data_IF_330483159700
#
_entry.id   IF_330483159700
#
_cell.length_a   1.000
_cell.length_b   1.000
_cell.length_c   1.000
_cell.angle_alpha   90.00
_cell.angle_beta   90.00
_cell.angle_gamma   90.00
#
_symmetry.space_group_name_H-M   'P 1'
#
loop_
_entity.id
_entity.type
_entity.pdbx_description
1 polymer ?
#
# COMPACT_ATOMS: atom_id res chain seq x y z
N UNK A 1 -50.22 23.43 15.62
CA UNK A 1 -49.02 22.24 15.72
C UNK A 1 -48.23 22.44 15.20
N UNK A 2 -46.90 22.61 14.84
CA UNK A 2 -45.88 22.57 14.07
C UNK A 2 -45.12 21.19 13.94
N UNK A 3 -45.51 20.14 13.41
CA UNK A 3 -44.84 18.95 13.05
C UNK A 3 -43.86 19.34 12.90
N UNK A 4 -42.69 19.82 13.43
CA UNK A 4 -40.94 20.16 12.85
C UNK A 4 -40.49 18.74 12.29
N UNK A 5 -40.53 18.18 11.37
CA UNK A 5 -39.79 16.72 11.17
C UNK A 5 -38.34 16.88 11.10
N UNK A 6 -37.76 17.15 11.99
CA UNK A 6 -36.24 16.72 11.96
C UNK A 6 -35.64 15.13 11.26
N UNK A 7 -35.95 15.59 9.78
CA UNK A 7 -35.34 14.97 8.93
C UNK A 7 -33.49 14.72 9.38
N UNK A 8 -32.94 13.89 10.85
CA UNK A 8 -32.14 13.63 10.81
C UNK A 8 -31.04 12.47 10.22
N UNK A 9 -31.02 13.24 8.74
CA UNK A 9 -30.07 12.58 7.60
C UNK A 9 -28.54 12.49 8.73
N UNK A 10 -28.73 11.78 9.33
CA UNK A 10 -27.80 10.88 9.99
C UNK A 10 -26.81 10.24 8.85
N UNK A 11 -26.09 10.79 7.90
CA UNK A 11 -25.19 10.29 7.14
C UNK A 11 -23.82 9.29 7.64
N UNK A 12 -24.20 7.97 7.66
CA UNK A 12 -23.34 7.18 8.66
C UNK A 12 -21.84 7.28 7.20
N UNK A 13 -21.09 8.73 8.18
CA UNK A 13 -19.71 8.81 8.03
C UNK A 13 -19.01 7.19 7.80
N UNK A 14 -19.14 6.29 7.34
CA UNK A 14 -18.28 5.04 7.15
C UNK A 14 -17.12 5.69 6.66
N UNK A 15 -16.36 6.33 7.19
CA UNK A 15 -15.13 6.82 6.87
C UNK A 15 -14.62 5.70 8.09
N UNK A 16 -14.06 4.30 6.79
CA UNK A 16 -13.44 2.93 7.72
C UNK A 16 -12.31 3.82 8.46
N UNK A 17 -11.97 3.78 9.28
CA UNK A 17 -11.31 3.81 10.06
C UNK A 17 -9.74 3.92 9.60
N UNK A 18 -9.16 5.44 9.01
CA UNK A 18 -7.80 5.45 8.71
C UNK A 18 -7.11 5.02 9.72
N UNK A 19 -6.26 4.27 9.89
CA UNK A 19 -5.44 3.52 11.12
C UNK A 19 -4.22 3.88 10.22
N UNK A 20 -3.06 4.84 10.65
CA UNK A 20 -1.45 4.64 10.12
C UNK A 20 -1.08 3.46 10.12
N UNK A 21 -0.55 3.37 9.07
CA UNK A 21 0.16 1.85 8.62
C UNK A 21 2.01 2.31 8.22
N UNK A 22 2.49 1.61 8.44
CA UNK A 22 4.27 1.73 9.06
C UNK A 22 4.63 0.20 7.78
N UNK A 23 4.97 0.32 6.90
CA UNK A 23 5.36 -0.79 5.86
C UNK A 23 6.62 -0.79 5.61
N UNK A 24 7.66 -1.44 6.33
CA UNK A 24 9.38 -1.75 6.07
C UNK A 24 9.47 -3.12 5.49
N UNK A 25 10.33 -3.14 4.67
CA UNK A 25 11.18 -3.93 3.63
C UNK A 25 12.34 -3.72 2.82
N UNK A 26 12.80 -4.73 2.28
CA UNK A 26 13.95 -4.28 0.95
C UNK A 26 13.17 -4.65 -0.46
N UNK A 27 14.06 -4.06 -1.07
CA UNK A 27 13.97 -4.57 -2.20
C UNK A 27 14.86 -4.87 -3.18
N UNK A 28 15.10 -5.97 -3.36
CA UNK A 28 16.33 -6.79 -4.50
C UNK A 28 16.50 -6.99 -5.57
N UNK A 29 17.62 -7.23 -6.51
CA UNK A 29 17.06 -8.07 -8.01
C UNK A 29 17.20 -9.38 -7.43
N UNK A 30 17.07 -10.56 -8.40
CA UNK A 30 16.64 -11.78 -8.45
C UNK A 30 17.63 -12.69 -7.97
N UNK A 31 19.01 -12.30 -7.47
CA UNK A 31 20.41 -12.50 -6.89
C UNK A 31 20.20 -11.91 -5.81
N UNK A 32 19.44 -11.70 -4.93
CA UNK A 32 19.49 -11.27 -3.45
C UNK A 32 20.36 -9.70 -3.22
N UNK A 33 20.71 -9.02 -4.22
CA UNK A 33 21.57 -8.08 -4.00
C UNK A 33 20.68 -6.88 -3.99
N UNK A 34 21.11 -5.99 -2.85
CA UNK A 34 20.52 -4.66 -2.50
C UNK A 34 19.94 -3.87 -4.04
N UNK A 35 18.91 -3.22 -3.92
CA UNK A 35 18.78 -2.82 -5.28
C UNK A 35 18.52 -0.82 -4.15
N UNK A 36 19.70 -0.16 -4.48
CA UNK A 36 19.28 1.36 -4.31
C UNK A 36 18.62 2.24 -4.68
N UNK A 37 17.87 3.27 -4.32
CA UNK A 37 17.30 4.32 -4.42
C UNK A 37 15.68 3.87 -5.62
N UNK A 38 15.16 2.83 -5.44
CA UNK A 38 14.12 1.81 -5.79
C UNK A 38 13.27 2.54 -4.94
N UNK A 39 12.06 3.06 -6.02
CA UNK A 39 10.87 3.87 -5.73
C UNK A 39 9.87 2.45 -5.07
N UNK A 40 9.05 2.42 -4.33
CA UNK A 40 8.24 1.43 -3.18
C UNK A 40 6.36 2.95 -3.43
N UNK A 41 5.63 2.00 -3.89
CA UNK A 41 4.52 2.65 -4.03
C UNK A 41 3.19 2.23 -3.22
N UNK A 42 2.62 2.71 -2.07
CA UNK A 42 0.97 1.93 -1.62
C UNK A 42 0.22 2.56 -1.94
N UNK A 43 -0.59 1.84 -2.68
CA UNK A 43 -1.88 2.35 -2.81
C UNK A 43 -3.53 1.47 -2.32
N UNK A 44 -4.42 1.88 -2.46
CA UNK A 44 -5.89 1.75 -2.33
C UNK A 44 -6.69 1.74 -3.49
N UNK A 45 -7.35 0.11 -3.58
CA UNK A 45 -8.24 -0.36 -4.62
C UNK A 45 -9.64 0.78 -4.36
N UNK A 46 -10.22 1.00 -4.78
CA UNK A 46 -11.45 1.35 -5.00
C UNK A 46 -12.46 0.86 -5.32
N UNK A 47 -13.43 -0.03 -4.35
CA UNK A 47 -14.25 -0.60 -4.97
C UNK A 47 -15.41 -0.06 -5.79
N UNK A 48 -15.51 1.24 -5.93
CA UNK A 48 -16.81 2.05 -6.55
C UNK A 48 -15.84 2.05 -8.42
N UNK A 49 -17.20 0.87 -9.17
CA UNK A 49 -16.62 1.09 -10.46
C UNK A 49 -16.42 2.72 -11.07
N UNK A 50 -15.48 2.63 -12.23
CA UNK A 50 -14.78 3.85 -13.00
C UNK A 50 -14.23 4.58 -12.05
N UNK A 51 -13.63 3.74 -10.43
CA UNK A 51 -12.54 5.18 -9.94
C UNK A 51 -11.33 4.64 -9.96
N UNK A 52 -10.39 5.33 -10.48
CA UNK A 52 -8.94 5.12 -9.91
C UNK A 52 -8.34 4.97 -8.96
N UNK A 53 -7.13 3.53 -8.81
CA UNK A 53 -6.77 3.60 -7.42
C UNK A 53 -5.65 4.92 -7.13
N UNK A 54 -6.34 4.65 -5.74
CA UNK A 54 -5.74 5.81 -5.29
C UNK A 54 -4.10 5.45 -4.27
N UNK A 55 -3.22 6.80 -4.81
CA UNK A 55 -1.63 6.27 -3.71
C UNK A 55 -1.96 6.77 -2.63
N UNK A 56 -1.64 6.20 -1.63
CA UNK A 56 -1.06 6.03 -0.25
C UNK A 56 -0.13 6.97 -0.16
N UNK A 57 1.22 6.69 -0.49
CA UNK A 57 2.13 7.13 -0.50
C UNK A 57 3.18 6.50 -1.34
N UNK A 58 4.34 7.19 -1.03
CA UNK A 58 5.66 6.53 -1.89
C UNK A 58 7.07 6.72 -1.15
N UNK A 59 8.14 6.01 -1.51
CA UNK A 59 8.87 6.09 -0.90
C UNK A 59 10.29 5.53 -1.62
N UNK A 60 11.88 5.52 -1.19
CA UNK A 60 12.41 5.06 -1.76
C UNK A 60 13.51 4.20 -0.48
N UNK A 61 14.18 3.49 -1.45
CA UNK A 61 15.22 2.40 -0.45
C UNK A 61 16.67 3.36 -0.37
N UNK A 62 17.27 3.16 0.85
CA UNK A 62 18.53 3.12 1.26
C UNK A 62 19.60 2.39 -0.06
N UNK A 63 20.51 3.19 0.77
CA UNK A 63 21.79 2.19 -0.39
C UNK A 63 21.83 0.29 0.25
N UNK A 64 21.28 0.03 1.20
CA UNK A 64 21.15 -1.68 2.12
C UNK A 64 19.68 -2.06 1.51
N UNK A 65 18.95 -1.33 0.30
CA UNK A 65 18.25 -1.76 -0.53
C UNK A 65 16.54 -1.55 0.43
N UNK A 66 17.04 -0.89 1.60
CA UNK A 66 15.76 -1.06 2.80
C UNK A 66 14.66 0.50 2.77
N UNK A 67 13.72 -0.02 3.37
CA UNK A 67 12.40 1.54 2.93
C UNK A 67 11.67 0.84 4.07
N UNK A 68 11.30 2.73 4.79
CA UNK A 68 10.23 2.78 5.57
C UNK A 68 9.21 3.40 4.69
N UNK A 69 7.69 3.05 4.80
CA UNK A 69 6.48 3.75 3.96
C UNK A 69 5.19 3.63 4.95
N UNK A 70 5.54 5.22 5.40
CA UNK A 70 4.08 5.39 6.44
C UNK A 70 3.17 5.86 5.81
N UNK A 71 1.86 5.29 5.73
CA UNK A 71 0.41 5.99 4.92
C UNK A 71 -0.46 5.80 6.03
N UNK A 72 -1.63 6.78 5.95
CA UNK A 72 -2.84 7.29 6.89
C UNK A 72 -3.63 5.54 6.79
N UNK A 73 -3.49 4.89 5.95
CA UNK A 73 -4.41 4.03 5.37
C UNK A 73 -3.73 2.54 5.45
N UNK A 74 -4.72 1.54 5.21
CA UNK A 74 -3.92 -0.13 4.63
C UNK A 74 -3.54 0.21 3.24
N UNK A 75 -2.48 -0.42 2.50
CA UNK A 75 -2.75 -0.44 1.51
C UNK A 75 -3.05 -1.72 0.67
N UNK A 76 -3.78 -1.66 -0.10
CA UNK A 76 -4.17 -3.04 -1.11
C UNK A 76 -3.32 -3.76 -1.86
N UNK A 77 -2.70 -2.71 -2.20
CA UNK A 77 -1.19 -3.31 -3.26
C UNK A 77 -0.47 -1.95 -3.45
N UNK A 78 0.77 -2.49 -3.74
CA UNK A 78 2.04 -2.14 -3.76
C UNK A 78 2.54 -1.93 -5.25
N UNK A 79 3.16 -0.75 -6.01
CA UNK A 79 4.21 -1.10 -7.21
C UNK A 79 5.45 -0.38 -6.62
N UNK A 80 6.33 -1.42 -7.14
CA UNK A 80 7.84 -0.78 -6.92
C UNK A 80 8.80 -1.09 -8.56
N UNK A 81 9.84 -0.40 -8.27
CA UNK A 81 10.92 -0.73 -9.52
C UNK A 81 11.53 -1.57 -8.62
N UNK A 82 12.86 -2.64 -9.70
CA UNK A 82 13.49 -3.64 -9.22
C UNK A 82 12.84 -4.88 -9.22
N UNK A 83 13.30 -5.87 -8.69
CA UNK A 83 12.48 -7.51 -8.91
C UNK A 83 11.96 -8.36 -8.00
N UNK A 84 12.72 -7.71 -6.72
CA UNK A 84 11.89 -8.35 -5.67
C UNK A 84 11.40 -7.33 -4.21
N UNK A 85 10.35 -7.33 -3.97
CA UNK A 85 9.56 -6.60 -2.53
C UNK A 85 9.40 -7.87 -1.67
N UNK A 86 10.45 -7.48 -0.62
CA UNK A 86 9.96 -9.14 0.83
C UNK A 86 9.54 -7.32 1.99
N UNK A 87 8.19 -8.08 2.62
CA UNK A 87 8.04 -6.67 3.66
C UNK A 87 8.72 -7.28 5.00
N UNK A 88 8.82 -7.30 6.14
CA UNK A 88 9.62 -7.10 7.35
C UNK A 88 7.86 -6.83 8.38
N UNK A 89 7.27 -5.59 8.21
CA UNK A 89 6.31 -5.35 8.97
C UNK A 89 5.15 -5.74 8.73
N UNK A 90 4.75 -6.55 7.80
CA UNK A 90 3.59 -6.96 7.14
C UNK A 90 3.35 -8.24 6.51
N UNK A 91 2.77 -9.47 7.34
CA UNK A 91 2.73 -10.66 6.87
C UNK A 91 2.60 -11.47 5.68
N UNK A 92 3.76 -11.82 5.36
CA UNK A 92 3.76 -12.55 3.92
C UNK A 92 3.60 -12.29 2.97
N UNK A 93 3.57 -10.87 2.36
CA UNK A 93 3.37 -10.34 1.20
C UNK A 93 4.78 -10.19 0.38
N UNK A 94 5.62 -11.34 0.19
CA UNK A 94 6.96 -11.16 -1.01
C UNK A 94 6.18 -10.83 -2.19
N UNK A 95 6.15 -10.27 -3.16
CA UNK A 95 6.02 -9.96 -4.30
C UNK A 95 7.29 -10.26 -5.12
N UNK A 96 7.37 -10.74 -6.10
CA UNK A 96 8.58 -11.61 -6.86
C UNK A 96 8.43 -11.28 -8.51
N UNK A 97 9.42 -10.22 -9.43
CA UNK A 97 9.20 -10.75 -10.84
C UNK A 97 9.85 -11.57 -11.46
N UNK A 98 10.78 -12.41 -10.71
CA UNK A 98 11.32 -13.02 -11.03
C UNK A 98 10.97 -14.39 -11.66
N UNK A 99 11.68 -14.80 -12.25
CA UNK A 99 11.20 -16.29 -13.11
C UNK A 99 11.35 -17.60 -12.08
N UNK A 100 9.89 -17.90 -11.66
CA UNK A 100 9.57 -19.21 -11.23
C UNK A 100 10.10 -20.10 -12.05
N UNK A 101 11.36 -20.70 -11.99
CA UNK A 101 12.32 -21.89 -12.43
C UNK A 101 10.54 -22.84 -12.25
N UNK A 102 9.46 -22.86 -13.24
CA UNK A 102 8.36 -23.97 -13.59
C UNK A 102 9.90 -25.64 -14.14
N UNK A 103 9.62 -26.22 -12.68
CA UNK A 103 10.62 -27.52 -12.94
C UNK A 103 8.99 -28.49 -13.30
#
# INVERSE_FOLDING_TARGET
>A
MKTSVAIVLLTLILNGCATPQTYTGTVTDCQDNPIARAEVEAWENEWIPFQLPGKLGETKTDENGTFTLNTEKGASFFVYSGSKLVFTSHPGKSETKCAKNST
#
